data_IF_283166232041
#
_entry.id   IF_283166232041
#
_cell.length_a   1.000
_cell.length_b   1.000
_cell.length_c   1.000
_cell.angle_alpha   90.00
_cell.angle_beta   90.00
_cell.angle_gamma   90.00
#
_symmetry.space_group_name_H-M   'P 1'
#
loop_
_entity.id
_entity.type
_entity.pdbx_description
1 polymer ?
#
# COMPACT_ATOMS: atom_id res chain seq x y z
N UNK A 1 -8.78 30.05 6.38
CA UNK A 1 -7.48 29.78 5.91
C UNK A 1 -7.33 29.93 4.70
N UNK A 2 -7.08 30.44 4.10
CA UNK A 2 -6.55 30.57 2.23
C UNK A 2 -5.93 29.17 1.77
N UNK A 3 -6.33 28.39 0.59
CA UNK A 3 -5.78 27.40 -0.28
C UNK A 3 -3.78 27.62 -0.10
N UNK A 4 -3.65 29.13 -0.41
CA UNK A 4 -2.17 29.44 -0.27
C UNK A 4 -1.37 28.90 0.96
N UNK A 5 -1.92 29.59 1.96
CA UNK A 5 -1.09 28.99 3.74
C UNK A 5 -0.86 27.64 3.81
N UNK A 6 -2.11 26.55 3.13
CA UNK A 6 -2.04 25.53 3.33
C UNK A 6 -0.69 24.56 1.82
N UNK A 7 -1.18 25.52 1.36
CA UNK A 7 0.15 25.07 0.21
C UNK A 7 1.73 25.16 0.76
N UNK A 8 2.08 25.89 1.35
CA UNK A 8 3.49 26.54 1.61
C UNK A 8 3.32 25.90 2.98
N UNK A 9 2.68 25.43 3.45
CA UNK A 9 3.03 24.48 4.93
C UNK A 9 3.85 22.84 4.42
N UNK A 10 2.68 22.77 3.47
CA UNK A 10 3.30 21.20 2.64
C UNK A 10 4.84 21.32 2.34
N UNK A 11 5.02 22.27 1.16
CA UNK A 11 6.12 22.24 1.04
C UNK A 11 7.45 22.25 1.64
N UNK A 12 6.83 23.11 2.71
CA UNK A 12 8.16 23.50 3.88
C UNK A 12 8.17 22.14 4.97
N UNK A 13 7.18 21.04 4.84
CA UNK A 13 7.44 19.97 5.81
C UNK A 13 7.36 18.40 4.42
N UNK A 14 7.58 18.92 3.31
CA UNK A 14 8.30 18.05 2.03
C UNK A 14 9.80 18.15 2.51
N UNK A 15 10.55 19.47 2.66
CA UNK A 15 11.95 19.79 2.51
C UNK A 15 12.32 19.45 3.85
N UNK A 16 11.72 19.80 5.00
CA UNK A 16 12.25 19.25 6.46
C UNK A 16 12.45 17.44 6.06
N UNK A 17 11.38 17.09 5.67
CA UNK A 17 11.59 15.35 5.39
C UNK A 17 12.59 14.98 4.58
N UNK A 18 12.86 15.63 3.06
CA UNK A 18 13.68 15.76 2.43
C UNK A 18 15.24 15.43 3.38
N UNK A 19 15.26 16.71 4.00
CA UNK A 19 16.92 16.99 4.68
C UNK A 19 16.88 16.28 5.70
N UNK A 20 15.97 15.50 6.42
CA UNK A 20 15.92 14.42 7.36
C UNK A 20 16.59 13.05 6.37
N UNK A 21 15.71 12.96 5.36
CA UNK A 21 15.91 11.86 4.78
C UNK A 21 17.79 11.67 4.28
N UNK A 22 17.90 12.89 3.95
CA UNK A 22 19.47 13.07 3.18
C UNK A 22 20.62 12.95 4.58
N UNK A 23 20.27 12.94 5.61
CA UNK A 23 21.21 12.74 6.85
C UNK A 23 21.38 10.92 6.94
N UNK A 24 20.26 10.36 6.49
CA UNK A 24 20.68 8.23 6.36
C UNK A 24 20.99 7.67 5.14
N UNK A 25 20.09 8.40 4.34
CA UNK A 25 20.43 8.15 2.76
C UNK A 25 21.08 9.05 1.97
N UNK A 26 22.51 8.92 1.72
CA UNK A 26 23.29 9.74 0.77
C UNK A 26 22.72 9.14 -0.61
N UNK A 27 23.09 10.43 -1.67
CA UNK A 27 22.50 10.08 -3.06
C UNK A 27 23.53 9.12 -3.67
N UNK A 28 24.74 9.01 -3.23
CA UNK A 28 25.66 8.01 -3.92
C UNK A 28 24.96 6.66 -3.52
N UNK A 29 24.33 6.34 -2.24
CA UNK A 29 24.02 4.73 -1.71
C UNK A 29 22.75 4.60 -2.47
N UNK A 30 22.21 5.59 -3.12
CA UNK A 30 20.86 5.33 -4.13
C UNK A 30 20.73 4.48 -5.79
N UNK A 31 22.12 4.87 -5.45
CA UNK A 31 22.45 4.06 -7.22
C UNK A 31 23.38 2.62 -6.74
N UNK A 32 24.07 2.12 -5.54
CA UNK A 32 24.37 1.05 -5.20
C UNK A 32 22.81 0.02 -4.96
N UNK A 33 23.43 -1.04 -6.19
CA UNK A 33 22.84 -2.21 -6.08
C UNK A 33 22.31 -2.79 -4.77
N UNK A 34 22.67 -2.92 -3.69
CA UNK A 34 22.35 -3.50 -2.34
C UNK A 34 22.21 -2.44 -1.29
N UNK A 35 21.92 -1.24 -1.59
CA UNK A 35 21.25 -0.58 -0.52
C UNK A 35 19.63 -1.05 0.22
N UNK A 36 19.81 -1.45 1.28
CA UNK A 36 19.03 -1.72 1.68
C UNK A 36 18.25 -0.65 2.58
N UNK A 37 16.83 -0.04 2.78
CA UNK A 37 16.10 1.33 3.32
C UNK A 37 16.41 0.58 4.48
N UNK A 38 16.46 1.69 5.76
CA UNK A 38 16.05 1.20 7.47
C UNK A 38 14.62 2.11 6.98
N UNK A 39 14.14 1.31 8.32
CA UNK A 39 13.06 1.33 8.98
C UNK A 39 12.11 2.95 8.81
N UNK A 40 13.47 3.82 9.13
CA UNK A 40 12.92 5.50 9.18
C UNK A 40 12.91 6.02 7.82
N UNK A 41 13.84 5.57 6.84
CA UNK A 41 13.75 5.93 5.22
C UNK A 41 13.02 5.57 5.31
N UNK A 42 12.08 4.41 5.46
CA UNK A 42 10.97 3.75 4.59
C UNK A 42 9.52 4.91 5.25
N UNK A 43 9.63 4.97 6.87
CA UNK A 43 8.89 6.06 7.09
C UNK A 43 8.62 7.05 6.56
N UNK A 44 9.54 7.90 6.44
CA UNK A 44 9.72 9.19 5.97
C UNK A 44 9.19 9.15 4.62
N UNK A 45 9.67 8.22 3.61
CA UNK A 45 9.38 8.05 1.86
C UNK A 45 8.03 7.71 2.02
N UNK A 46 7.32 7.34 3.08
CA UNK A 46 6.32 7.10 2.53
C UNK A 46 5.29 7.98 3.19
N UNK A 47 5.38 8.71 4.15
CA UNK A 47 5.33 10.35 4.24
C UNK A 47 4.93 11.01 3.26
N UNK A 48 6.02 10.92 2.50
CA UNK A 48 6.10 11.74 1.25
C UNK A 48 5.41 11.43 -0.03
N UNK A 49 5.37 10.44 0.15
CA UNK A 49 3.95 9.81 -1.02
C UNK A 49 2.92 10.00 -0.57
N UNK A 50 2.82 10.12 0.87
CA UNK A 50 1.15 10.07 1.12
C UNK A 50 0.58 12.14 1.32
N UNK A 51 1.92 12.65 1.45
CA UNK A 51 1.79 14.20 0.84
C UNK A 51 1.39 14.18 -0.74
N UNK A 52 2.18 13.65 -1.56
CA UNK A 52 1.99 13.62 -3.10
C UNK A 52 0.90 13.45 -3.48
N UNK A 53 0.40 12.26 -2.63
CA UNK A 53 -0.80 11.88 -3.21
C UNK A 53 -1.98 12.72 -2.88
N UNK A 54 -1.91 13.15 -1.22
CA UNK A 54 -2.85 14.36 -1.13
C UNK A 54 -3.06 15.61 -1.75
N UNK A 55 -1.78 15.68 -2.54
CA UNK A 55 -1.59 17.02 -3.60
C UNK A 55 -1.93 16.87 -4.99
N UNK A 56 -2.34 15.45 -4.74
CA UNK A 56 -2.62 14.41 -6.54
C UNK A 56 -1.88 14.51 -7.73
N UNK A 57 -0.71 14.65 -6.79
CA UNK A 57 0.90 14.41 -7.85
C UNK A 57 0.97 13.01 -7.56
N UNK A 58 -0.08 12.51 -8.14
CA UNK A 58 -0.23 10.64 -8.48
C UNK A 58 1.01 10.07 -8.79
N UNK A 59 1.95 10.71 -9.55
CA UNK A 59 3.08 10.11 -10.47
C UNK A 59 4.09 9.60 -9.30
N UNK A 60 4.76 11.15 -8.45
CA UNK A 60 5.75 11.25 -7.35
C UNK A 60 5.14 10.15 -6.37
N UNK A 61 4.23 10.34 -6.15
CA UNK A 61 3.51 9.00 -5.05
C UNK A 61 3.98 7.66 -5.29
N UNK A 62 3.35 7.35 -6.44
CA UNK A 62 3.48 5.99 -7.46
C UNK A 62 5.24 5.12 -7.25
N UNK A 63 6.17 6.80 -8.46
CA UNK A 63 7.34 6.22 -8.23
C UNK A 63 7.88 6.00 -6.89
N UNK A 64 7.93 6.62 -6.09
CA UNK A 64 8.23 6.54 -3.94
C UNK A 64 7.49 5.27 -3.82
N UNK A 65 6.62 4.76 -3.98
CA UNK A 65 6.02 3.40 -3.29
C UNK A 65 6.77 2.27 -4.11
N UNK A 66 7.12 2.63 -6.01
CA UNK A 66 7.65 1.86 -6.29
C UNK A 66 8.71 1.29 -6.12
N UNK A 67 9.76 2.50 -5.96
CA UNK A 67 10.95 2.73 -5.29
C UNK A 67 11.19 1.58 -3.77
N UNK A 68 10.49 1.57 -2.96
CA UNK A 68 10.46 1.21 -1.80
C UNK A 68 10.25 -0.37 -2.03
N UNK A 69 9.42 -0.65 -2.65
CA UNK A 69 9.29 -1.78 -2.88
C UNK A 69 10.05 -2.75 -3.87
N UNK A 70 10.81 -1.88 -4.75
CA UNK A 70 12.06 -2.67 -5.59
C UNK A 70 13.06 -2.85 -4.64
N UNK A 71 13.65 -1.27 -3.85
CA UNK A 71 14.45 -2.25 -2.34
C UNK A 71 14.55 -3.41 -1.64
N UNK A 72 13.18 -3.52 -1.62
CA UNK A 72 12.78 -4.57 -0.90
C UNK A 72 12.79 -5.66 -1.35
N UNK A 73 12.63 -5.75 -2.56
CA UNK A 73 12.61 -6.78 -3.42
C UNK A 73 14.21 -7.05 -4.06
N UNK A 74 15.05 -6.27 -4.17
CA UNK A 74 16.94 -6.52 -4.60
C UNK A 74 17.25 -6.45 -2.81
N UNK A 75 16.96 -6.51 -1.41
CA UNK A 75 17.40 -7.10 -0.48
C UNK A 75 17.39 -8.31 -0.33
N UNK A 76 18.98 -8.21 0.35
CA UNK A 76 19.68 -10.01 0.34
C UNK A 76 18.64 -10.83 1.78
N UNK A 77 18.22 -9.80 2.38
CA UNK A 77 17.31 -9.90 3.54
C UNK A 77 15.90 -10.07 3.11
N UNK A 78 15.26 -10.85 4.14
CA UNK A 78 13.76 -11.85 3.57
C UNK A 78 12.76 -11.01 3.84
N UNK A 79 11.72 -10.12 3.24
CA UNK A 79 11.03 -9.38 3.44
C UNK A 79 10.25 -9.48 4.73
N UNK A 80 10.48 -10.70 5.04
CA UNK A 80 9.62 -11.13 6.73
C UNK A 80 10.60 -10.49 7.64
N UNK A 81 11.16 -10.30 7.77
CA UNK A 81 12.19 -8.74 8.57
C UNK A 81 12.19 -7.54 8.67
N UNK A 82 11.35 -7.04 7.81
CA UNK A 82 11.28 -5.70 7.71
C UNK A 82 9.25 -5.14 7.30
N UNK A 83 9.11 -6.67 7.43
CA UNK A 83 7.28 -6.81 7.27
C UNK A 83 6.43 -5.90 7.27
N UNK A 84 6.71 -5.16 8.73
CA UNK A 84 5.80 -3.69 9.26
C UNK A 84 5.91 -3.15 8.11
N UNK A 85 6.57 -2.50 7.98
CA UNK A 85 7.19 -1.41 6.72
C UNK A 85 7.13 -1.35 5.66
N UNK A 86 7.12 -2.72 4.81
CA UNK A 86 6.66 -3.27 3.61
C UNK A 86 5.46 -3.01 3.49
N UNK A 87 4.78 -3.97 4.24
CA UNK A 87 3.27 -4.02 4.70
C UNK A 87 2.38 -3.31 4.16
N UNK A 88 2.99 -2.17 5.20
CA UNK A 88 2.51 -0.64 4.90
C UNK A 88 2.73 0.02 3.58
N UNK A 89 3.82 0.34 3.29
CA UNK A 89 4.58 0.55 1.56
C UNK A 89 3.39 -0.39 0.66
N UNK A 90 3.33 -1.25 0.49
CA UNK A 90 2.74 -2.20 -0.40
C UNK A 90 1.28 -2.45 -0.44
N UNK A 91 0.58 -2.00 0.30
CA UNK A 91 -0.86 -1.71 0.97
C UNK A 91 -1.38 -0.36 0.72
N UNK A 92 -0.08 0.62 0.70
CA UNK A 92 -0.02 2.16 0.14
C UNK A 92 -0.49 2.07 -1.48
N UNK A 93 0.44 1.44 -2.00
CA UNK A 93 0.55 1.29 -3.46
C UNK A 93 -0.44 0.24 -3.98
N UNK A 94 -0.27 -0.46 -3.41
CA UNK A 94 -1.91 -1.25 -3.74
C UNK A 94 -2.81 -0.79 -4.19
N UNK A 95 -3.18 0.40 -3.22
CA UNK A 95 -4.66 1.08 -3.15
C UNK A 95 -4.24 2.02 -4.13
N UNK A 96 -3.23 2.89 -4.93
CA UNK A 96 -2.63 3.53 -5.17
C UNK A 96 -3.14 3.72 -6.73
N UNK A 97 -2.61 1.73 -6.77
CA UNK A 97 -2.54 1.39 -8.41
C UNK A 97 -4.08 0.80 -9.07
N UNK A 98 -4.90 0.11 -7.73
CA UNK A 98 -6.43 0.57 -7.87
C UNK A 98 -7.44 1.77 -8.11
N UNK A 99 -7.09 2.86 -7.48
CA UNK A 99 -7.56 4.16 -7.59
C UNK A 99 -7.40 4.37 -8.63
N UNK A 100 -6.23 4.63 -9.35
CA UNK A 100 -5.61 4.88 -10.96
C UNK A 100 -6.23 3.42 -12.03
N UNK A 101 -6.59 2.91 -11.66
CA UNK A 101 -7.43 2.25 -12.58
C UNK A 101 -6.25 1.12 -13.21
N UNK A 102 -4.60 1.24 -12.57
CA UNK A 102 -3.65 0.19 -12.87
C UNK A 102 -4.07 -1.07 -11.89
N UNK A 103 -5.07 -1.71 -12.94
CA UNK A 103 -5.87 -2.78 -11.93
C UNK A 103 -4.55 -3.89 -12.25
N UNK A 104 -3.51 -4.33 -13.62
CA UNK A 104 -2.98 -5.43 -13.83
C UNK A 104 -1.79 -5.26 -12.80
N UNK A 105 -1.26 -4.37 -12.14
CA UNK A 105 -0.09 -4.08 -11.26
C UNK A 105 -0.66 -4.08 -10.17
N UNK A 106 -1.72 -3.72 -9.84
CA UNK A 106 -2.32 -3.34 -8.47
C UNK A 106 -2.67 -4.95 -7.78
N UNK A 107 -3.36 -5.96 -8.76
CA UNK A 107 -3.44 -7.70 -8.84
C UNK A 107 -2.20 -7.81 -8.38
N UNK A 108 -1.09 -7.56 -9.23
CA UNK A 108 0.10 -8.69 -9.05
C UNK A 108 0.67 -8.32 -7.74
N UNK A 109 0.48 -7.16 -6.86
CA UNK A 109 1.55 -5.88 -5.99
C UNK A 109 0.66 -6.81 -4.88
N UNK A 110 -1.19 -6.81 -5.24
CA UNK A 110 -1.80 -7.93 -3.68
C UNK A 110 -1.14 -9.15 -4.10
N UNK A 111 -0.80 -10.17 -5.03
CA UNK A 111 -0.56 -11.30 -5.03
C UNK A 111 0.85 -11.69 -4.31
N UNK A 112 2.09 -10.66 -4.53
CA UNK A 112 2.79 -10.12 -3.99
C UNK A 112 3.01 -10.79 -2.62
N UNK A 113 2.02 -9.26 -2.14
CA UNK A 113 2.01 -9.08 -0.77
C UNK A 113 0.99 -10.35 0.19
N UNK A 114 0.36 -10.82 -0.53
CA UNK A 114 -0.44 -12.03 0.18
C UNK A 114 0.42 -13.11 0.64
N UNK A 115 1.38 -13.77 -0.71
CA UNK A 115 2.15 -14.37 -0.72
C UNK A 115 3.46 -14.39 0.48
N UNK A 116 3.74 -13.63 0.77
CA UNK A 116 4.52 -12.43 1.51
C UNK A 116 4.29 -12.54 3.05
N UNK A 117 2.61 -12.42 3.78
CA UNK A 117 2.24 -12.10 4.27
C UNK A 117 2.09 -13.47 5.05
N UNK A 118 1.16 -14.58 4.03
CA UNK A 118 1.00 -15.66 4.53
C UNK A 118 2.24 -16.58 5.04
N UNK A 119 3.49 -16.66 3.94
CA UNK A 119 4.89 -17.26 4.57
C UNK A 119 5.09 -16.45 5.89
N UNK A 120 5.07 -15.39 6.09
CA UNK A 120 5.37 -14.95 7.31
C UNK A 120 3.58 -14.92 8.55
N UNK A 121 2.73 -15.69 8.56
CA UNK A 121 1.50 -16.07 8.93
C UNK A 121 1.27 -14.97 9.74
N UNK A 122 1.50 -13.70 8.92
CA UNK A 122 -0.22 -12.14 8.77
C UNK A 122 -0.92 -12.70 8.25
N UNK A 123 -2.02 -13.46 9.07
CA UNK A 123 -3.40 -13.41 8.52
C UNK A 123 -3.82 -12.64 8.58
N UNK A 124 -3.62 -11.11 9.86
CA UNK A 124 -4.69 -10.32 9.72
C UNK A 124 -4.24 -9.26 8.71
N UNK A 125 -3.14 -8.98 7.95
CA UNK A 125 -3.17 -8.26 6.85
C UNK A 125 -3.88 -8.54 5.51
N UNK A 126 -4.03 -9.75 5.57
CA UNK A 126 -4.87 -10.29 4.23
C UNK A 126 -5.94 -9.71 3.86
N UNK A 127 -6.62 -9.41 4.58
CA UNK A 127 -8.06 -8.86 4.47
C UNK A 127 -8.16 -7.50 3.10
N UNK A 128 -7.24 -6.61 3.45
CA UNK A 128 -6.70 -5.68 2.64
C UNK A 128 -6.91 -6.19 1.19
N UNK A 129 -6.02 -6.67 0.81
CA UNK A 129 -5.56 -7.48 -0.57
C UNK A 129 -6.25 -8.15 -1.21
N UNK A 130 -6.94 -9.21 0.05
CA UNK A 130 -8.02 -9.31 -1.17
C UNK A 130 -9.41 -8.28 -1.23
N UNK A 131 -9.84 -7.76 -0.31
CA UNK A 131 -11.06 -6.67 -0.98
C UNK A 131 -10.24 -5.91 -2.18
N UNK A 132 -8.94 -5.41 -2.51
CA UNK A 132 -8.40 -4.53 -3.87
C UNK A 132 -9.02 -5.79 -4.80
N UNK A 133 -8.45 -6.92 -4.56
CA UNK A 133 -8.61 -8.23 -5.89
C UNK A 133 -10.15 -8.59 -6.07
N UNK A 134 -11.01 -8.65 -4.90
CA UNK A 134 -12.78 -8.53 -5.04
C UNK A 134 -13.11 -7.59 -5.89
N UNK A 135 -12.38 -6.22 -5.80
CA UNK A 135 -13.38 -5.00 -5.91
C UNK A 135 -12.86 -4.90 -7.80
N UNK A 136 -12.01 -5.02 -7.85
CA UNK A 136 -10.93 -5.42 -9.54
C UNK A 136 -12.01 -6.51 -10.10
N UNK A 137 -11.63 -7.60 -9.68
CA UNK A 137 -12.64 -8.62 -10.47
C UNK A 137 -13.90 -8.22 -10.48
N UNK A 138 -15.00 -7.49 -9.47
CA UNK A 138 -16.16 -6.96 -10.10
C UNK A 138 -16.19 -6.44 -10.97
N UNK A 139 -15.54 -5.11 -10.73
CA UNK A 139 -15.09 -4.04 -12.08
C UNK A 139 -15.06 -4.82 -13.29
N UNK A 140 -13.73 -5.88 -13.28
CA UNK A 140 -14.21 -6.33 -14.73
C UNK A 140 -14.79 -7.23 -15.28
N UNK A 141 -16.26 -7.41 -14.04
CA UNK A 141 -17.06 -8.28 -14.41
C UNK A 141 -16.88 -9.91 -14.23
N UNK A 142 -15.67 -10.24 -13.20
CA UNK A 142 -15.57 -11.80 -13.39
C UNK A 142 -15.96 -12.17 -11.73
N UNK A 143 -17.03 -13.22 -12.22
CA UNK A 143 -17.71 -13.32 -10.88
C UNK A 143 -17.12 -14.43 -9.97
N UNK A 144 -15.97 -14.69 -10.18
CA UNK A 144 -14.67 -15.29 -8.83
C UNK A 144 -14.78 -14.32 -7.77
N UNK A 145 -14.79 -12.78 -8.40
CA UNK A 145 -15.01 -11.52 -7.13
C UNK A 145 -15.66 -12.19 -5.82
N UNK A 146 -16.55 -12.92 -6.17
CA UNK A 146 -17.60 -13.20 -5.01
C UNK A 146 -16.77 -14.20 -4.02
N UNK A 147 -15.89 -15.05 -4.55
CA UNK A 147 -15.31 -16.07 -3.61
C UNK A 147 -13.89 -15.00 -2.79
N UNK A 148 -13.93 -14.11 -3.49
CA UNK A 148 -13.12 -13.11 -2.75
C UNK A 148 -13.50 -12.14 -1.62
N UNK A 149 -14.89 -11.83 -1.88
CA UNK A 149 -15.71 -10.85 -1.20
C UNK A 149 -15.84 -11.72 0.23
N UNK A 150 -16.21 -13.11 -0.03
CA UNK A 150 -16.42 -13.92 0.79
C UNK A 150 -15.76 -14.42 1.92
N UNK A 151 -13.99 -14.47 1.56
CA UNK A 151 -12.67 -14.75 2.24
C UNK A 151 -12.79 -13.71 2.57
N UNK A 152 -12.65 -12.14 2.35
CA UNK A 152 -12.59 -11.27 3.23
C UNK A 152 -13.55 -10.91 4.22
N UNK A 153 -14.29 -11.14 3.87
CA UNK A 153 -15.57 -11.02 5.33
C UNK A 153 -15.13 -12.25 6.18
N UNK A 154 -14.56 -13.21 5.91
CA UNK A 154 -14.36 -14.45 7.04
C UNK A 154 -13.41 -14.03 7.77
N UNK A 155 -12.35 -12.98 6.93
CA UNK A 155 -11.02 -12.97 7.31
C UNK A 155 -11.21 -12.17 8.51
N UNK A 156 -11.79 -10.78 8.50
CA UNK A 156 -12.24 -9.31 9.08
C UNK A 156 -13.10 -9.98 10.53
N UNK A 157 -14.38 -10.64 10.28
CA UNK A 157 -14.35 -11.85 11.59
C UNK A 157 -13.84 -12.61 12.08
N UNK A 158 -12.79 -13.28 11.26
CA UNK A 158 -11.50 -13.85 12.16
C UNK A 158 -11.17 -12.60 13.16
N UNK A 159 -10.60 -12.25 12.75
CA UNK A 159 -9.74 -10.72 13.49
C UNK A 159 -9.90 -9.87 14.11
N UNK A 160 -11.40 -9.80 14.45
CA UNK A 160 -12.53 -8.79 14.77
C UNK A 160 -11.64 -7.31 14.44
N UNK A 161 -11.90 -7.59 13.33
CA UNK A 161 -11.91 -6.10 12.46
C UNK A 161 -13.20 -5.82 12.06
N UNK A 162 -13.86 -5.27 12.82
CA UNK A 162 -15.52 -4.63 13.10
C UNK A 162 -15.83 -3.74 12.50
N UNK A 163 -15.20 -2.67 12.24
CA UNK A 163 -15.19 -1.47 11.53
C UNK A 163 -15.24 -1.87 10.17
N UNK A 164 -13.84 -2.85 9.50
CA UNK A 164 -13.53 -2.98 8.30
C UNK A 164 -14.18 -4.07 7.78
N UNK A 165 -15.19 -4.75 8.44
CA UNK A 165 -16.23 -6.05 8.38
C UNK A 165 -17.56 -5.31 8.09
N UNK A 166 -17.84 -4.29 8.93
CA UNK A 166 -19.10 -3.74 8.46
C UNK A 166 -19.27 -2.77 7.21
N UNK A 167 -17.90 -1.98 6.90
CA UNK A 167 -17.96 -1.21 5.98
C UNK A 167 -18.28 -2.41 4.48
N UNK A 168 -17.27 -3.66 4.88
CA UNK A 168 -17.65 -4.68 3.65
C UNK A 168 -18.47 -5.48 3.31
N UNK A 169 -19.40 -5.44 4.25
CA UNK A 169 -20.45 -6.00 4.30
C UNK A 169 -21.57 -5.10 3.90
N UNK A 170 -21.55 -4.15 3.96
CA UNK A 170 -22.40 -2.96 3.47
C UNK A 170 -22.60 -3.15 2.60
N UNK A 171 -20.88 -3.05 1.49
CA UNK A 171 -21.01 -3.16 0.05
C UNK A 171 -20.88 -3.85 -0.72
N UNK A 172 -21.17 -5.52 -0.20
CA UNK A 172 -21.69 -6.85 -0.73
C UNK A 172 -23.20 -6.54 -0.52
N UNK A 173 -23.76 -6.30 0.08
CA UNK A 173 -24.95 -6.48 0.32
C UNK A 173 -25.85 -5.00 -0.68
N UNK A 174 -25.64 -4.12 -0.91
CA UNK A 174 -26.05 -3.35 -1.72
C UNK A 174 -26.01 -3.56 -3.06
N UNK A 175 -25.09 -4.61 -3.22
CA UNK A 175 -24.83 -4.76 -4.45
C UNK A 175 -24.86 -6.26 -5.25
N UNK A 176 -25.59 -6.74 -4.29
CA UNK A 176 -26.34 -7.91 -4.33
C UNK A 176 -25.38 -9.05 -4.84
N UNK A 177 -24.40 -9.66 -4.11
CA UNK A 177 -22.61 -9.54 -4.79
C UNK A 177 -22.80 -11.23 -3.91
N UNK A 178 -23.18 -11.66 -2.74
CA UNK A 178 -23.21 -12.76 -1.89
C UNK A 178 -24.60 -13.64 -1.91
N UNK A 179 -25.59 -13.07 -2.52
CA UNK A 179 -26.84 -13.61 -2.40
C UNK A 179 -27.28 -14.78 -3.45
#
# INVERSE_FOLDING_TARGET
MSNVAIFCAYEELVQQLKALLEITLKFEDVYRTEYVLNRQEISVLTEIALIYWGKKDYQMALEIYHFIDDRYSDSCIKPVFHMLDWNMNIANYARALDELKYFKEAMCTCQKAVQQMLYAGKGASLGYCLMIQACIMEEEGKEVCKKYFKQNLNLLKLYKMDADYKVMKNYVEERNLLN
#
